data_IF_531943820491
#
_entry.id   IF_531943820491
#
_cell.length_a   1.000
_cell.length_b   1.000
_cell.length_c   1.000
_cell.angle_alpha   90.00
_cell.angle_beta   90.00
_cell.angle_gamma   90.00
#
_symmetry.space_group_name_H-M   'P 1'
#
loop_
_entity.id
_entity.type
_entity.pdbx_description
1 polymer ?
#
# COMPACT_ATOMS: atom_id res chain seq x y z
N UNK A 1 6.81 9.62 13.46
CA UNK A 1 6.82 9.39 12.12
C UNK A 1 8.21 8.44 11.54
N UNK A 2 7.78 7.33 10.58
CA UNK A 2 8.77 6.87 10.30
C UNK A 2 9.92 7.24 8.99
N UNK A 3 10.78 7.43 8.86
CA UNK A 3 11.89 7.29 7.61
C UNK A 3 11.25 6.12 6.90
N UNK A 4 10.08 5.94 5.52
CA UNK A 4 9.61 5.12 5.00
C UNK A 4 10.68 5.03 3.75
N UNK A 5 11.65 6.11 3.75
CA UNK A 5 12.67 6.59 2.17
C UNK A 5 13.88 6.22 2.62
N UNK A 6 14.71 5.69 3.86
CA UNK A 6 15.74 5.04 4.36
C UNK A 6 15.56 3.95 3.17
N UNK A 7 16.94 3.97 2.72
CA UNK A 7 17.29 2.72 1.64
C UNK A 7 17.54 1.30 2.73
N UNK A 8 16.27 0.39 1.97
CA UNK A 8 16.43 -0.42 2.50
C UNK A 8 17.65 -1.62 2.24
N UNK A 9 18.09 -1.77 0.81
CA UNK A 9 18.89 -2.15 0.25
C UNK A 9 20.42 -2.91 0.45
N UNK A 10 20.48 -3.43 0.79
CA UNK A 10 21.81 -3.96 1.44
C UNK A 10 22.11 -3.14 3.30
N UNK A 11 20.78 -3.31 3.62
CA UNK A 11 20.37 -2.64 4.92
C UNK A 11 20.04 -3.50 5.80
N UNK A 12 20.24 -4.61 6.13
CA UNK A 12 19.05 -5.57 6.98
C UNK A 12 18.46 -5.33 8.15
N UNK A 13 18.64 -4.53 9.06
CA UNK A 13 18.11 -4.11 10.37
C UNK A 13 17.33 -2.31 10.04
N UNK A 14 17.66 -2.25 8.87
CA UNK A 14 16.52 -1.04 8.14
C UNK A 14 15.38 -1.73 7.71
N UNK A 15 15.73 -3.02 6.86
CA UNK A 15 15.18 -3.57 6.34
C UNK A 15 13.93 -4.30 7.03
N UNK A 16 14.29 -4.90 8.47
CA UNK A 16 13.53 -5.29 9.49
C UNK A 16 12.47 -4.36 10.10
N UNK A 17 13.15 -3.07 10.32
CA UNK A 17 12.40 -1.99 11.10
C UNK A 17 11.39 -1.58 10.29
N UNK A 18 11.52 -1.46 8.58
CA UNK A 18 10.91 -1.26 7.57
C UNK A 18 9.26 -2.30 7.62
N UNK A 19 9.80 -3.44 7.15
CA UNK A 19 8.84 -4.40 7.61
C UNK A 19 7.73 -4.99 8.66
N UNK A 20 8.54 -4.10 10.37
CA UNK A 20 7.81 -4.23 11.48
C UNK A 20 7.27 -2.99 10.67
N UNK A 21 7.19 -1.91 10.83
CA UNK A 21 6.11 -0.71 10.91
C UNK A 21 5.25 -0.71 10.01
N UNK A 22 5.46 -1.33 8.71
CA UNK A 22 4.67 -1.15 7.40
C UNK A 22 3.35 -2.26 7.99
N UNK A 23 3.97 -3.45 9.02
CA UNK A 23 3.23 -4.64 9.78
C UNK A 23 2.02 -3.49 10.29
N UNK A 24 2.81 -2.93 11.04
CA UNK A 24 1.79 -2.68 12.04
C UNK A 24 0.83 -1.27 11.25
N UNK A 25 1.55 -0.23 10.71
CA UNK A 25 0.62 0.66 10.03
C UNK A 25 -0.46 -0.10 9.29
N UNK A 26 -0.37 -1.43 8.21
CA UNK A 26 -1.43 -2.42 7.60
C UNK A 26 -2.46 -2.84 8.25
N UNK A 27 -1.68 -3.33 9.88
CA UNK A 27 -3.03 -3.57 11.05
C UNK A 27 -3.90 -2.20 11.43
N UNK A 28 -3.41 -0.99 11.63
CA UNK A 28 -4.12 0.03 12.03
C UNK A 28 -5.38 0.61 11.12
N UNK A 29 -4.39 0.13 9.09
CA UNK A 29 -4.95 0.55 8.28
C UNK A 29 -6.40 -0.31 8.60
N UNK A 30 -6.42 -1.46 8.44
CA UNK A 30 -7.12 -2.56 8.42
C UNK A 30 -8.36 -2.09 9.47
N UNK A 31 -8.30 -1.95 10.58
CA UNK A 31 -8.70 -1.29 12.03
C UNK A 31 -9.91 -0.26 11.39
N UNK A 32 -8.98 0.60 10.63
CA UNK A 32 -9.73 2.15 9.99
C UNK A 32 -10.81 1.82 9.17
N UNK A 33 -10.63 0.49 8.12
CA UNK A 33 -11.32 -0.20 6.99
C UNK A 33 -12.64 -1.12 7.82
N UNK A 34 -12.20 -1.61 9.01
CA UNK A 34 -13.22 -2.25 9.45
C UNK A 34 -13.54 -3.50 8.99
N UNK A 35 -12.19 -3.66 8.68
CA UNK A 35 -12.20 -5.88 8.31
C UNK A 35 -11.98 -6.72 9.33
N UNK A 36 -12.78 -7.66 9.28
CA UNK A 36 -12.41 -8.27 10.26
C UNK A 36 -11.21 -8.94 10.34
N UNK A 37 -10.53 -9.41 11.25
CA UNK A 37 -9.08 -10.52 11.05
C UNK A 37 -9.36 -11.51 10.27
N UNK A 38 -10.67 -12.36 10.04
CA UNK A 38 -10.46 -13.54 9.32
C UNK A 38 -10.83 -13.10 7.78
N UNK A 39 -10.89 -12.07 7.26
CA UNK A 39 -11.48 -11.66 6.12
C UNK A 39 -10.06 -10.61 5.51
N UNK A 40 -8.95 -10.80 6.01
CA UNK A 40 -7.93 -10.21 5.20
C UNK A 40 -6.68 -11.31 5.69
N UNK A 41 -5.65 -11.46 4.63
CA UNK A 41 -4.22 -12.07 5.05
C UNK A 41 -3.29 -11.06 5.49
N UNK A 42 -2.32 -11.09 6.04
CA UNK A 42 -1.25 -9.88 6.32
C UNK A 42 0.13 -10.61 6.14
N UNK A 43 0.64 -10.74 5.16
CA UNK A 43 2.02 -11.31 4.80
C UNK A 43 3.19 -10.49 4.29
N UNK A 44 4.15 -11.01 4.85
CA UNK A 44 5.29 -10.12 4.52
C UNK A 44 6.64 -11.22 4.02
N UNK A 45 6.71 -10.62 2.23
CA UNK A 45 8.06 -11.29 1.77
C UNK A 45 9.16 -10.69 1.66
N UNK A 46 9.82 -10.76 2.76
CA UNK A 46 11.43 -10.47 2.42
C UNK A 46 12.37 -10.46 1.20
N UNK A 47 12.01 -11.25 0.60
CA UNK A 47 12.83 -10.22 -1.13
C UNK A 47 14.58 -10.44 -0.87
N UNK A 48 15.47 -10.25 -1.83
CA UNK A 48 16.70 -10.45 -2.09
C UNK A 48 17.05 -9.30 -1.21
N UNK A 49 18.49 -9.72 -1.16
CA UNK A 49 19.37 -7.99 -0.07
C UNK A 49 19.09 -6.68 -0.87
N UNK A 50 19.02 -7.10 -1.78
CA UNK A 50 19.08 -5.63 -2.94
C UNK A 50 17.86 -4.91 -2.79
N UNK A 51 16.84 -5.79 -2.44
CA UNK A 51 15.28 -5.11 -2.47
C UNK A 51 14.77 -4.67 -0.83
N UNK A 52 13.26 -3.98 -0.60
CA UNK A 52 13.48 -3.81 0.60
C UNK A 52 12.07 -5.17 1.04
N UNK A 53 11.99 -5.75 0.21
CA UNK A 53 10.81 -6.89 0.08
C UNK A 53 9.35 -5.92 -0.06
N UNK A 54 7.86 -6.61 0.20
CA UNK A 54 6.75 -6.29 0.48
C UNK A 54 5.90 -7.28 1.34
N UNK A 55 5.10 -5.86 1.81
CA UNK A 55 3.94 -6.56 2.91
C UNK A 55 3.02 -6.48 2.25
N UNK A 56 2.21 -7.20 2.27
CA UNK A 56 0.71 -7.94 1.38
C UNK A 56 -0.12 -7.72 2.61
N UNK A 57 -1.36 -6.71 2.27
CA UNK A 57 -2.65 -6.95 3.10
C UNK A 57 -3.79 -7.35 2.15
N UNK A 58 -4.33 -8.88 2.37
CA UNK A 58 -4.81 -9.34 0.84
C UNK A 58 -6.68 -9.22 1.65
N UNK A 59 -7.25 -8.22 1.26
CA UNK A 59 -8.58 -8.45 1.97
C UNK A 59 -9.70 -9.24 0.67
N UNK A 60 -10.70 -9.48 0.89
CA UNK A 60 -11.43 -10.44 0.02
C UNK A 60 -12.17 -9.05 -1.09
N UNK A 61 -11.72 -7.54 -1.29
CA UNK A 61 -11.95 -7.09 -1.83
C UNK A 61 -10.75 -6.24 -2.36
N UNK A 62 -9.93 -6.25 -2.01
CA UNK A 62 -8.88 -5.23 -2.13
C UNK A 62 -7.45 -5.79 -1.98
N UNK A 63 -6.47 -5.55 -2.71
CA UNK A 63 -4.80 -5.89 -2.48
C UNK A 63 -4.05 -4.58 -2.01
N UNK A 64 -3.45 -4.55 -1.02
CA UNK A 64 -2.72 -3.45 -0.80
C UNK A 64 -1.44 -3.75 -1.04
N UNK A 65 -0.12 -3.38 -1.38
CA UNK A 65 1.00 -4.33 -0.95
C UNK A 65 2.21 -2.69 -0.94
N UNK A 66 3.37 -3.14 0.16
CA UNK A 66 4.56 -1.74 0.25
C UNK A 66 5.11 -2.14 0.12
N UNK A 67 5.96 -1.67 -0.80
CA UNK A 67 7.60 -1.80 -1.14
C UNK A 67 7.76 -0.90 -0.72
N UNK A 68 9.58 -0.33 -0.83
CA UNK A 68 10.50 1.00 -1.50
C UNK A 68 10.31 0.59 -3.37
N UNK A 69 10.12 1.96 -3.85
CA UNK A 69 9.80 1.30 -5.05
C UNK A 69 11.37 1.44 -5.72
N UNK A 70 11.68 0.65 -6.88
CA UNK A 70 12.94 0.34 -7.51
C UNK A 70 13.35 1.92 -8.03
N UNK A 71 12.60 2.87 -8.50
CA UNK A 71 12.54 3.56 -9.25
C UNK A 71 12.96 5.13 -8.53
N UNK A 72 12.59 5.12 -7.08
CA UNK A 72 12.56 6.34 -6.64
C UNK A 72 10.91 7.65 -6.90
N UNK A 73 10.08 6.97 -7.35
CA UNK A 73 9.08 7.45 -7.55
C UNK A 73 8.06 7.15 -6.22
N UNK A 74 7.52 8.50 -5.73
CA UNK A 74 6.83 8.59 -4.68
C UNK A 74 5.34 7.31 -4.30
N UNK A 75 5.38 6.37 -4.77
CA UNK A 75 4.51 5.21 -4.96
C UNK A 75 4.74 4.00 -4.44
N UNK A 76 5.65 3.77 -3.19
CA UNK A 76 5.38 2.89 -2.92
C UNK A 76 3.87 2.04 -2.17
N UNK A 77 3.27 2.58 -2.35
CA UNK A 77 1.73 1.49 -1.84
C UNK A 77 0.77 1.51 -2.81
N UNK A 78 0.90 0.40 -3.65
CA UNK A 78 -0.03 -0.47 -4.33
C UNK A 78 -1.59 -0.53 -3.33
N UNK A 79 -2.57 -0.08 -4.24
CA UNK A 79 -3.86 -0.91 -4.52
C UNK A 79 -4.25 -0.86 -5.31
N UNK A 80 -4.97 -2.39 -5.17
CA UNK A 80 -6.18 -2.77 -6.34
C UNK A 80 -7.85 -3.45 -5.84
N UNK A 81 -8.56 -3.23 -6.35
CA UNK A 81 -9.31 -3.88 -5.99
C UNK A 81 -9.54 -5.61 -6.54
N UNK A 82 -9.87 -6.41 -6.12
CA UNK A 82 -9.96 -7.81 -6.16
C UNK A 82 -10.92 -8.31 -5.97
N UNK A 83 -11.68 -9.61 -6.55
CA UNK A 83 -12.39 -10.66 -6.76
C UNK A 83 -12.20 -12.02 -5.50
N UNK A 84 -12.21 -11.87 -3.86
CA UNK A 84 -11.44 -12.58 -3.29
C UNK A 84 -10.11 -12.62 -2.78
N UNK A 85 -9.43 -13.71 -2.36
CA UNK A 85 -7.92 -13.93 -1.90
C UNK A 85 -6.99 -14.26 -3.01
N UNK A 86 -7.61 -15.14 -3.90
CA UNK A 86 -7.58 -16.08 -5.21
C UNK A 86 -7.75 -15.32 -6.52
N UNK A 87 -7.82 -14.41 -6.36
CA UNK A 87 -7.90 -13.26 -7.59
C UNK A 87 -6.84 -12.61 -8.02
N UNK A 88 -6.07 -13.02 -9.22
CA UNK A 88 -4.40 -12.65 -9.41
C UNK A 88 -4.62 -11.36 -10.15
N UNK A 89 -5.99 -11.42 -10.78
CA UNK A 89 -5.44 -10.34 -12.34
C UNK A 89 -6.13 -8.95 -11.26
N UNK A 90 -6.82 -8.94 -10.66
CA UNK A 90 -7.28 -7.58 -10.12
C UNK A 90 -8.04 -6.52 -10.56
N UNK A 91 -8.15 -4.97 -9.95
CA UNK A 91 -8.49 -3.93 -10.79
C UNK A 91 -7.21 -3.49 -11.14
N UNK A 92 -7.47 -1.53 -11.75
CA UNK A 92 -6.09 -1.08 -11.91
C UNK A 92 -5.24 -0.91 -10.84
N UNK A 93 -4.18 -0.93 -11.23
CA UNK A 93 -3.33 -0.14 -9.82
C UNK A 93 -3.26 1.54 -9.48
N UNK A 94 -3.89 1.46 -8.18
CA UNK A 94 -3.54 2.70 -8.03
C UNK A 94 -2.17 2.59 -6.75
N UNK A 95 -1.65 4.08 -6.97
CA UNK A 95 -0.63 3.74 -6.32
C UNK A 95 -0.52 5.38 -5.30
N UNK A 96 0.13 5.10 -4.14
CA UNK A 96 0.25 6.03 -3.21
C UNK A 96 1.61 6.37 -2.50
N UNK A 97 1.85 7.37 -1.68
CA UNK A 97 3.31 7.65 -1.25
C UNK A 97 3.01 6.78 0.15
N UNK A 98 4.58 6.16 0.40
CA UNK A 98 4.67 5.42 2.10
C UNK A 98 4.25 6.41 2.86
N UNK A 99 4.30 7.64 2.85
CA UNK A 99 4.12 8.56 4.16
C UNK A 99 2.87 8.39 4.33
N UNK A 100 1.50 8.09 3.84
CA UNK A 100 0.18 7.62 4.12
C UNK A 100 0.31 6.58 4.78
N UNK A 101 1.19 5.49 5.23
CA UNK A 101 1.61 4.88 6.22
C UNK A 101 1.38 5.59 7.60
N UNK A 102 1.89 6.22 7.86
CA UNK A 102 1.70 7.04 9.16
C UNK A 102 0.79 7.76 9.48
N UNK A 103 -0.65 7.78 7.91
CA UNK A 103 -1.79 8.47 8.49
C UNK A 103 -2.95 7.63 7.81
N UNK A 104 -3.32 6.87 8.59
CA UNK A 104 -4.18 5.35 8.33
C UNK A 104 -5.70 5.94 8.45
N UNK A 105 -6.43 7.21 8.35
CA UNK A 105 -7.63 7.53 8.47
C UNK A 105 -7.62 7.70 7.12
N UNK A 106 -6.20 8.79 6.52
CA UNK A 106 -6.52 9.27 5.28
C UNK A 106 -6.43 8.01 4.25
N UNK A 107 -5.21 7.22 4.92
CA UNK A 107 -5.00 5.79 3.20
C UNK A 107 -6.66 5.12 3.50
N UNK A 108 -7.59 5.03 4.75
CA UNK A 108 -8.65 4.36 4.65
C UNK A 108 -9.80 5.11 3.35
N UNK A 109 -9.59 6.47 3.74
CA UNK A 109 -10.27 6.92 2.80
C UNK A 109 -9.71 6.93 1.52
N UNK A 110 -8.54 6.92 0.97
CA UNK A 110 -8.41 6.51 -0.33
C UNK A 110 -8.75 5.15 -0.61
N UNK A 111 -8.39 3.96 -0.04
CA UNK A 111 -9.07 2.40 -0.24
C UNK A 111 -10.02 2.89 -0.39
N UNK A 112 -11.28 3.22 0.20
CA UNK A 112 -12.33 3.13 -0.04
C UNK A 112 -13.07 3.69 -1.42
N UNK A 113 -12.43 4.54 -1.67
CA UNK A 113 -12.16 5.65 -3.16
C UNK A 113 -11.94 4.37 -3.97
N UNK A 114 -10.74 4.34 -3.92
CA UNK A 114 -10.75 2.50 -4.96
C UNK A 114 -11.23 1.38 -5.06
N UNK A 115 -11.87 1.07 -3.74
CA UNK A 115 -12.91 0.35 -3.81
C UNK A 115 -14.44 0.58 -4.10
N UNK A 116 -14.83 1.72 -4.33
CA UNK A 116 -16.06 2.21 -5.04
C UNK A 116 -16.03 2.87 -6.43
N UNK A 117 -14.71 3.00 -6.53
CA UNK A 117 -14.57 3.75 -8.37
C UNK A 117 -14.72 4.76 -8.59
N UNK A 118 -14.91 5.46 -7.20
CA UNK A 118 -15.05 6.74 -7.39
C UNK A 118 -13.72 7.64 -7.19
N UNK A 119 -13.03 7.62 -8.40
CA UNK A 119 -11.74 8.08 -8.54
C UNK A 119 -11.88 10.06 -8.21
N UNK A 120 -12.72 10.48 -8.40
CA UNK A 120 -13.03 12.02 -8.39
C UNK A 120 -12.82 11.93 -6.52
N UNK A 121 -13.14 11.17 -5.85
CA UNK A 121 -12.47 11.27 -4.35
C UNK A 121 -10.75 11.70 -3.96
N UNK A 122 -10.29 10.94 -5.13
CA UNK A 122 -8.88 10.75 -5.37
C UNK A 122 -8.58 11.81 -5.51
N UNK A 123 -9.15 13.02 -6.88
CA UNK A 123 -8.58 14.37 -7.54
C UNK A 123 -8.74 15.04 -6.33
N UNK A 124 -9.14 14.67 -4.82
CA UNK A 124 -9.61 15.86 -3.97
C UNK A 124 -8.41 15.38 -3.08
N UNK A 125 -8.02 14.23 -2.73
CA UNK A 125 -7.23 13.83 -2.00
C UNK A 125 -5.66 13.99 -2.37
N UNK A 126 -5.10 14.34 -3.47
CA UNK A 126 -4.26 14.37 -4.17
C UNK A 126 -3.98 15.54 -4.85
N UNK A 127 -4.98 16.52 -5.15
CA UNK A 127 -4.86 17.26 -6.53
C UNK A 127 -5.58 17.03 -7.93
N UNK A 128 -5.36 18.07 -8.23
CA UNK A 128 -6.31 17.65 -9.72
C UNK A 128 -4.84 17.26 -10.84
N UNK A 129 -3.96 17.28 -10.09
CA UNK A 129 -2.14 16.76 -10.81
C UNK A 129 -2.02 15.14 -10.88
N UNK A 130 -2.65 14.63 -9.97
CA UNK A 130 -2.66 12.95 -9.13
C UNK A 130 -3.08 12.28 -10.56
N UNK A 131 -4.36 12.73 -11.41
CA UNK A 131 -4.79 11.76 -12.32
C UNK A 131 -3.94 11.73 -13.82
N UNK A 132 -2.25 12.66 -13.61
CA UNK A 132 -1.87 12.19 -14.35
C UNK A 132 -0.59 11.15 -14.32
N UNK A 133 -0.49 11.09 -13.05
CA UNK A 133 0.67 9.56 -12.47
C UNK A 133 -0.56 7.90 -13.25
N UNK A 134 -1.83 8.19 -13.56
CA UNK A 134 -2.43 6.87 -13.47
C UNK A 134 -2.61 6.79 -15.14
N UNK A 135 -1.90 6.99 -16.06
CA UNK A 135 -2.30 6.90 -17.71
C UNK A 135 -0.29 6.14 -18.15
N UNK A 136 0.60 6.60 -17.84
CA UNK A 136 1.76 6.11 -18.06
C UNK A 136 2.41 4.82 -16.86
N UNK A 137 2.09 3.83 -18.06
CA UNK A 137 2.69 2.62 -16.76
C UNK A 137 2.09 1.16 -17.27
#
# INVERSE_FOLDING_TARGET
MFDWYRRCAYDGEQKKAFHRQARFALRALAKELRFPEVSYDLRSHRGGVAVSGEITLHHERVHIQVCQPATGADSGILIRTCEGRRDYDGGLNHLAPLSLLDRPAELAGYVRAVMSGDLSLISRMFGPLAHKWLACG
#
